data_IF_516003746391
#
_entry.id   IF_516003746391
#
_cell.length_a   1.000
_cell.length_b   1.000
_cell.length_c   1.000
_cell.angle_alpha   90.00
_cell.angle_beta   90.00
_cell.angle_gamma   90.00
#
_symmetry.space_group_name_H-M   'P 1'
#
loop_
_entity.id
_entity.type
_entity.pdbx_description
1 polymer ?
#
# COMPACT_ATOMS: atom_id res chain seq x y z
N UNK A 1 14.69 3.90 -10.89
CA UNK A 1 13.49 5.14 -10.78
C UNK A 1 13.14 4.53 -9.17
N UNK A 2 12.91 5.83 -8.52
CA UNK A 2 13.02 5.72 -7.14
C UNK A 2 11.47 6.32 -6.79
N UNK A 3 11.24 5.56 -5.23
CA UNK A 3 9.71 5.83 -4.98
C UNK A 3 9.78 8.03 -4.74
N UNK A 4 8.62 8.43 -4.80
CA UNK A 4 8.43 9.71 -4.41
C UNK A 4 7.85 10.12 -2.92
N UNK A 5 7.86 9.28 -2.59
CA UNK A 5 6.86 8.82 -0.67
C UNK A 5 7.08 7.62 -0.55
N UNK A 6 6.39 7.30 0.88
CA UNK A 6 6.51 6.05 1.24
C UNK A 6 5.10 5.85 2.42
N UNK A 7 4.77 4.79 1.87
CA UNK A 7 3.65 4.52 2.70
C UNK A 7 3.94 3.62 3.80
N UNK A 8 3.89 3.88 5.03
CA UNK A 8 3.98 3.12 6.20
C UNK A 8 2.63 2.18 6.44
N UNK A 9 2.51 0.88 6.47
CA UNK A 9 1.86 0.06 6.71
C UNK A 9 2.80 -0.97 8.11
N UNK A 10 2.95 -0.44 8.89
CA UNK A 10 3.34 -1.11 9.91
C UNK A 10 2.25 -0.95 10.92
N UNK A 11 1.30 -0.15 11.13
CA UNK A 11 0.09 0.79 12.04
C UNK A 11 -1.20 0.12 11.58
N UNK A 12 -1.78 -0.42 12.23
CA UNK A 12 -3.29 -0.97 12.11
C UNK A 12 -3.69 0.19 12.73
N UNK A 13 -4.38 1.00 12.40
CA UNK A 13 -5.28 2.07 12.71
C UNK A 13 -6.66 1.48 13.04
N UNK A 14 -7.05 1.78 13.76
CA UNK A 14 -8.68 1.58 14.42
C UNK A 14 -9.74 2.77 13.45
N UNK A 15 -10.98 2.23 13.25
CA UNK A 15 -11.95 3.27 12.16
C UNK A 15 -12.22 4.63 13.03
N UNK A 16 -12.83 4.48 14.75
CA UNK A 16 -12.56 5.58 15.30
C UNK A 16 -11.28 6.63 15.68
N UNK A 17 -10.19 5.96 15.24
CA UNK A 17 -9.34 7.14 14.76
C UNK A 17 -9.06 7.79 13.41
N UNK A 18 -9.67 7.29 13.12
CA UNK A 18 -9.99 8.09 11.45
C UNK A 18 -10.04 9.18 11.05
N UNK A 19 -10.73 10.16 12.30
CA UNK A 19 -11.04 11.52 12.81
C UNK A 19 -9.71 12.38 12.52
N UNK A 20 -8.82 12.03 13.26
CA UNK A 20 -7.41 12.30 13.55
C UNK A 20 -6.23 12.11 12.69
N UNK A 21 -6.49 10.86 11.92
CA UNK A 21 -5.69 10.37 10.88
C UNK A 21 -5.64 10.97 9.63
N UNK A 22 -4.41 11.33 9.06
CA UNK A 22 -4.43 11.51 7.72
C UNK A 22 -3.76 10.83 6.61
N UNK A 23 -4.02 11.05 5.48
CA UNK A 23 -3.31 9.95 4.26
C UNK A 23 -4.04 8.99 4.38
N UNK A 24 -2.71 8.17 3.72
CA UNK A 24 -3.36 6.65 3.88
C UNK A 24 -3.11 5.75 5.14
N UNK A 25 -4.02 4.71 5.38
CA UNK A 25 -4.19 4.33 6.10
C UNK A 25 -4.13 2.61 6.09
N UNK A 26 -4.41 1.91 7.25
CA UNK A 26 -3.70 0.11 7.28
C UNK A 26 -5.17 -0.18 8.25
N UNK A 27 -6.11 -0.47 7.79
CA UNK A 27 -7.29 -0.74 9.14
C UNK A 27 -7.25 -2.36 9.22
N UNK A 28 -7.83 -2.98 10.13
CA UNK A 28 -8.22 -4.56 10.41
C UNK A 28 -9.22 -4.73 10.44
N UNK A 29 -10.29 -5.37 9.73
CA UNK A 29 -11.72 -5.74 10.32
C UNK A 29 -12.48 -6.66 9.23
N UNK A 30 -13.49 -6.47 9.47
CA UNK A 30 -14.36 -7.60 8.16
C UNK A 30 -15.66 -6.98 7.67
N UNK A 31 -15.70 -7.59 6.49
CA UNK A 31 -17.22 -6.85 5.29
C UNK A 31 -18.07 -7.44 5.89
N UNK A 32 -19.35 -6.80 6.16
CA UNK A 32 -20.43 -7.04 6.92
C UNK A 32 -21.17 -7.73 5.77
N UNK A 33 -21.38 -6.77 4.45
CA UNK A 33 -22.33 -7.11 3.17
C UNK A 33 -22.04 -6.29 2.22
N UNK A 34 -22.63 -6.69 1.20
CA UNK A 34 -22.51 -5.59 -0.05
C UNK A 34 -24.09 -5.36 -0.66
N UNK A 35 -23.71 -4.10 -1.02
CA UNK A 35 -24.89 -3.35 -1.89
C UNK A 35 -24.59 -2.49 -3.37
N UNK A 36 -25.48 -2.70 -4.00
CA UNK A 36 -25.34 -2.48 -5.16
C UNK A 36 -26.27 -0.49 -5.52
N UNK A 37 -25.83 0.50 -6.13
CA UNK A 37 -26.07 1.63 -6.01
C UNK A 37 -26.01 2.16 -7.50
N UNK A 38 -27.35 2.63 -8.01
CA UNK A 38 -26.81 3.32 -8.91
C UNK A 38 -27.34 2.21 -10.37
N UNK A 39 -27.72 2.94 -11.59
CA UNK A 39 -27.98 2.43 -12.99
C UNK A 39 -26.79 2.12 -14.04
N UNK A 40 -26.42 1.84 -14.45
CA UNK A 40 -25.70 2.02 -16.01
C UNK A 40 -24.61 2.01 -15.46
N UNK A 41 -23.78 3.13 -16.36
CA UNK A 41 -22.60 3.84 -16.05
C UNK A 41 -22.15 4.32 -14.65
N UNK A 42 -23.69 4.57 -13.85
CA UNK A 42 -22.86 5.24 -12.56
C UNK A 42 -23.17 4.35 -11.25
N UNK A 43 -23.39 2.97 -11.61
CA UNK A 43 -23.75 1.73 -10.95
C UNK A 43 -22.25 1.93 -10.28
N UNK A 44 -22.17 1.82 -8.75
CA UNK A 44 -20.97 1.45 -7.95
C UNK A 44 -21.62 -0.20 -7.02
N UNK A 45 -20.46 -0.33 -6.63
CA UNK A 45 -20.11 -1.51 -5.47
C UNK A 45 -20.17 -0.80 -4.42
N UNK A 46 -20.78 -1.16 -3.75
CA UNK A 46 -20.57 -0.58 -1.88
C UNK A 46 -20.57 -1.94 -0.89
N UNK A 47 -19.51 -1.99 0.46
CA UNK A 47 -19.87 -2.56 1.22
C UNK A 47 -19.46 -1.85 2.38
N UNK A 48 -20.25 -2.42 4.00
CA UNK A 48 -19.58 -1.96 4.81
C UNK A 48 -18.28 -2.46 5.63
N UNK A 49 -17.33 -2.17 6.08
CA UNK A 49 -16.00 -2.62 6.28
C UNK A 49 -16.74 -2.15 7.84
N UNK A 50 -15.94 -3.32 8.84
CA UNK A 50 -16.38 -2.92 9.86
C UNK A 50 -15.33 -3.73 11.10
N UNK A 51 -15.14 -2.79 12.59
CA UNK A 51 -13.78 -3.45 13.14
C UNK A 51 -14.78 -3.17 14.70
N UNK A 52 -14.45 -3.50 15.62
CA UNK A 52 -14.32 -3.25 16.98
C UNK A 52 -15.06 -1.58 16.72
N UNK A 53 -14.14 -1.09 16.88
CA UNK A 53 -14.16 0.52 17.15
C UNK A 53 -15.77 1.82 15.77
N UNK A 54 -15.94 0.99 14.93
CA UNK A 54 -16.70 1.61 14.21
C UNK A 54 -17.03 0.68 12.47
N UNK A 55 -17.31 1.28 11.68
CA UNK A 55 -17.80 1.33 10.17
C UNK A 55 -17.70 1.87 9.74
N UNK A 56 -16.79 1.87 8.22
CA UNK A 56 -16.91 2.71 7.41
C UNK A 56 -17.46 2.00 5.88
N UNK A 57 -17.29 2.73 4.84
CA UNK A 57 -17.74 2.51 3.50
C UNK A 57 -16.92 1.99 2.46
N UNK A 58 -16.73 1.20 1.88
CA UNK A 58 -15.84 0.47 0.86
C UNK A 58 -16.36 0.78 -0.42
N UNK A 59 -16.12 1.51 -1.57
CA UNK A 59 -16.58 1.67 -2.91
C UNK A 59 -16.19 1.62 -3.71
N UNK A 60 -16.16 0.39 -4.69
CA UNK A 60 -15.90 0.15 -6.34
C UNK A 60 -17.00 0.53 -7.21
N UNK A 61 -15.88 1.85 -8.27
CA UNK A 61 -16.41 2.34 -9.25
C UNK A 61 -16.48 1.23 -10.82
N UNK A 62 -17.18 0.52 -11.53
CA UNK A 62 -16.91 -0.07 -12.43
C UNK A 62 -16.76 -1.83 -12.19
N UNK A 63 -17.01 -2.33 -12.93
CA UNK A 63 -16.28 -3.92 -12.87
C UNK A 63 -16.51 -4.77 -11.91
N UNK A 64 -17.18 -5.05 -11.26
CA UNK A 64 -17.44 -5.27 -9.54
C UNK A 64 -17.93 -6.68 -9.77
N UNK A 65 -18.26 -6.81 -10.74
CA UNK A 65 -18.67 -8.94 -10.56
C UNK A 65 -17.46 -9.85 -9.83
N UNK A 66 -16.32 -9.22 -9.81
CA UNK A 66 -15.07 -9.92 -9.17
C UNK A 66 -15.31 -9.84 -7.66
N UNK A 67 -14.97 -8.19 -7.27
CA UNK A 67 -14.97 -8.29 -6.19
C UNK A 67 -15.50 -9.17 -4.97
N UNK A 68 -17.21 -9.47 -4.73
CA UNK A 68 -17.99 -10.01 -4.14
C UNK A 68 -17.42 -11.34 -3.83
N UNK A 69 -16.86 -12.08 -5.22
CA UNK A 69 -16.25 -13.36 -5.63
C UNK A 69 -14.83 -13.95 -4.90
N UNK A 70 -14.11 -12.37 -4.77
CA UNK A 70 -12.63 -12.39 -4.08
C UNK A 70 -12.25 -11.94 -2.46
N UNK A 71 -13.51 -11.29 -1.95
CA UNK A 71 -13.97 -11.07 -0.62
C UNK A 71 -14.94 -10.98 0.02
N UNK A 72 -15.45 -12.46 0.07
CA UNK A 72 -16.39 -12.82 0.67
C UNK A 72 -16.66 -12.08 2.18
N UNK A 73 -18.16 -12.40 2.76
CA UNK A 73 -18.46 -11.33 4.00
C UNK A 73 -18.32 -12.26 5.26
N UNK A 74 -17.48 -12.04 6.37
CA UNK A 74 -17.06 -12.69 7.27
C UNK A 74 -15.61 -12.68 7.50
N UNK A 75 -14.75 -13.31 6.80
CA UNK A 75 -13.21 -13.10 6.74
C UNK A 75 -12.68 -11.29 7.02
N UNK A 76 -11.68 -11.60 7.93
CA UNK A 76 -10.97 -10.73 8.63
C UNK A 76 -9.74 -10.80 7.25
N UNK A 77 -9.87 -9.33 7.42
CA UNK A 77 -9.46 -8.49 6.30
C UNK A 77 -8.40 -7.81 6.78
N UNK A 78 -7.03 -7.36 5.90
CA UNK A 78 -5.98 -6.15 5.92
C UNK A 78 -6.26 -5.16 5.49
N UNK A 79 -7.22 -3.98 5.10
CA UNK A 79 -7.03 -2.90 4.57
C UNK A 79 -6.20 -2.04 4.43
N UNK A 80 -6.33 -1.84 3.11
CA UNK A 80 -4.82 -0.43 2.99
C UNK A 80 -5.92 0.63 2.02
N UNK A 81 -5.94 2.14 2.06
CA UNK A 81 -6.60 2.86 1.11
C UNK A 81 -6.52 3.79 2.00
N UNK A 82 -6.99 5.56 1.47
CA UNK A 82 -7.02 6.19 1.57
C UNK A 82 -8.63 6.88 2.15
N UNK A 83 -8.98 6.55 3.35
CA UNK A 83 -10.19 7.49 4.06
C UNK A 83 -10.56 8.90 3.48
N UNK A 84 -11.75 8.89 2.62
CA UNK A 84 -12.57 10.15 2.79
C UNK A 84 -13.83 10.26 3.52
N UNK A 85 -13.90 11.26 4.04
CA UNK A 85 -15.50 11.75 4.85
C UNK A 85 -16.39 12.46 3.83
N UNK A 86 -17.26 11.81 3.68
CA UNK A 86 -18.48 12.41 2.86
C UNK A 86 -19.79 12.17 3.37
N UNK A 87 -20.44 12.88 3.55
CA UNK A 87 -22.01 12.96 4.19
C UNK A 87 -21.56 12.15 5.57
N UNK A 88 -21.27 12.91 6.27
CA UNK A 88 -20.27 12.02 7.75
C UNK A 88 -20.32 10.82 7.78
N UNK A 89 -19.61 10.18 6.69
CA UNK A 89 -19.47 8.29 6.52
C UNK A 89 -18.05 8.98 6.16
N UNK A 90 -16.83 8.08 6.85
CA UNK A 90 -15.60 7.90 6.28
C UNK A 90 -15.96 6.99 5.24
N UNK A 91 -14.95 6.85 3.74
CA UNK A 91 -15.13 6.06 2.85
C UNK A 91 -14.06 5.57 1.71
N UNK A 92 -13.65 4.67 1.71
CA UNK A 92 -12.31 4.34 0.75
C UNK A 92 -12.80 3.66 -0.49
N UNK A 93 -12.49 4.45 -1.41
CA UNK A 93 -12.63 3.71 -2.91
C UNK A 93 -11.16 3.25 -3.17
N UNK A 94 -12.08 1.87 -3.97
CA UNK A 94 -11.03 0.76 -4.43
C UNK A 94 -10.06 0.64 -3.51
N UNK A 95 -10.67 -0.01 -2.18
CA UNK A 95 -9.25 -0.44 -0.98
C UNK A 95 -8.20 -1.26 -1.79
N UNK A 96 -7.64 -1.73 -1.45
CA UNK A 96 -6.53 -2.85 -1.24
C UNK A 96 -7.19 -3.78 -0.02
N UNK A 97 -7.28 -4.97 -0.28
CA UNK A 97 -7.98 -5.89 0.90
C UNK A 97 -6.91 -7.17 1.02
N UNK A 98 -6.55 -7.77 1.81
CA UNK A 98 -5.89 -8.98 1.31
C UNK A 98 -6.44 -9.42 3.18
N UNK A 99 -6.33 -11.01 2.97
CA UNK A 99 -6.71 -11.53 3.77
C UNK A 99 -5.71 -11.77 5.42
N UNK A 100 -6.28 -11.40 6.14
CA UNK A 100 -5.54 -11.19 7.54
C UNK A 100 -4.45 -12.64 7.56
N UNK A 101 -4.62 -13.60 7.50
CA UNK A 101 -4.12 -15.08 7.41
C UNK A 101 -2.95 -15.13 6.25
N UNK A 102 -3.23 -14.70 5.48
CA UNK A 102 -2.30 -14.67 3.99
C UNK A 102 -1.32 -13.24 4.30
N UNK A 103 -1.77 -11.91 4.98
CA UNK A 103 -0.47 -10.89 5.54
C UNK A 103 0.16 -11.30 5.91
N UNK A 104 1.27 -12.05 4.57
CA UNK A 104 2.73 -11.58 6.07
C UNK A 104 2.84 -10.32 6.50
N UNK A 105 3.65 -10.66 8.17
CA UNK A 105 3.30 -8.71 9.10
C UNK A 105 4.06 -8.54 8.07
N UNK A 106 3.73 -7.39 7.86
CA UNK A 106 4.62 -6.24 7.20
C UNK A 106 5.61 -5.99 8.23
N UNK A 107 6.57 -6.52 8.96
CA UNK A 107 6.56 -5.92 9.93
C UNK A 107 7.63 -5.27 9.85
N UNK A 108 7.81 -4.03 10.18
CA UNK A 108 8.32 -2.83 10.08
C UNK A 108 8.59 -2.13 8.82
N UNK A 109 8.19 -2.61 7.81
CA UNK A 109 8.28 -1.95 6.36
C UNK A 109 7.51 -0.70 5.32
N UNK A 110 8.30 0.35 5.71
CA UNK A 110 7.31 0.94 4.78
C UNK A 110 8.12 0.98 3.37
N UNK A 111 6.48 1.11 2.61
CA UNK A 111 6.49 0.74 0.75
C UNK A 111 6.79 2.00 0.04
N UNK A 112 7.92 1.75 -0.96
CA UNK A 112 8.02 2.73 -1.47
C UNK A 112 6.91 2.92 -2.42
N UNK A 113 6.29 4.35 -2.97
CA UNK A 113 5.10 4.79 -3.84
C UNK A 113 6.08 5.39 -4.55
N UNK A 114 5.52 4.46 -6.29
CA UNK A 114 6.10 4.79 -7.27
C UNK A 114 5.45 6.29 -8.00
N UNK A 115 5.57 6.64 -9.16
CA UNK A 115 4.80 7.67 -9.83
C UNK A 115 4.85 6.60 -11.25
N UNK A 116 3.33 6.95 -11.71
CA UNK A 116 2.98 6.02 -12.80
C UNK A 116 2.41 6.70 -13.60
N UNK A 117 2.09 7.04 -14.92
CA UNK A 117 1.87 7.35 -15.71
C UNK A 117 0.76 6.76 -16.51
N UNK A 118 -0.80 7.59 -17.12
CA UNK A 118 -1.65 6.96 -17.47
C UNK A 118 -1.85 5.94 -18.64
N UNK A 119 -0.30 5.71 -19.54
CA UNK A 119 -0.06 5.05 -20.19
C UNK A 119 0.44 3.96 -19.43
N UNK A 120 1.31 3.96 -18.52
CA UNK A 120 1.84 2.72 -17.08
C UNK A 120 0.05 1.88 -16.89
N UNK A 121 -0.77 2.84 -16.47
CA UNK A 121 -1.87 2.05 -15.43
C UNK A 121 -2.59 1.83 -17.08
N UNK A 122 -2.69 2.23 -17.89
CA UNK A 122 -3.76 1.38 -19.12
C UNK A 122 -3.06 -0.26 -19.32
N UNK A 123 -1.79 -0.04 -19.61
CA UNK A 123 -0.78 -1.44 -19.71
C UNK A 123 -0.93 -2.29 -18.30
N UNK A 124 -1.73 -1.53 -17.27
CA UNK A 124 -1.94 -2.44 -15.85
C UNK A 124 -0.45 -2.48 -15.26
N UNK A 125 0.64 -1.45 -15.40
CA UNK A 125 1.56 -1.41 -14.80
C UNK A 125 1.15 -0.52 -13.87
N UNK A 126 0.35 -0.72 -12.44
CA UNK A 126 0.07 0.13 -11.75
C UNK A 126 1.76 0.28 -10.58
N UNK A 127 1.62 1.61 -9.43
CA UNK A 127 2.82 1.73 -8.41
C UNK A 127 3.26 0.27 -8.39
N UNK A 128 2.03 -0.34 -7.49
CA UNK A 128 2.66 -1.61 -6.94
C UNK A 128 2.60 -2.64 -7.31
N UNK A 129 2.27 -2.76 -8.65
CA UNK A 129 3.25 -3.45 -10.20
C UNK A 129 4.64 -3.19 -10.00
N UNK A 130 5.01 -2.19 -10.24
CA UNK A 130 6.36 -1.44 -9.75
C UNK A 130 7.08 -2.09 -8.86
N UNK A 131 6.65 -1.53 -7.67
CA UNK A 131 7.08 -2.24 -6.37
C UNK A 131 7.60 -3.85 -6.29
N UNK A 132 6.21 -4.62 -6.72
CA UNK A 132 7.06 -5.83 -6.92
C UNK A 132 8.03 -6.45 -7.79
N UNK A 133 8.43 -5.56 -9.38
CA UNK A 133 9.20 -5.75 -10.02
C UNK A 133 10.16 -5.24 -9.15
N UNK A 134 10.53 -3.93 -8.75
CA UNK A 134 11.52 -3.64 -7.79
C UNK A 134 12.13 -4.74 -6.49
N UNK A 135 11.22 -5.43 -6.02
CA UNK A 135 11.12 -6.38 -4.81
C UNK A 135 12.05 -7.69 -5.30
N UNK A 136 11.78 -7.66 -6.83
CA UNK A 136 12.10 -9.19 -7.25
C UNK A 136 13.52 -8.89 -7.71
N UNK A 137 13.21 -7.48 -8.14
CA UNK A 137 15.24 -7.29 -8.82
C UNK A 137 16.32 -7.26 -7.47
N UNK A 138 15.72 -6.35 -7.03
CA UNK A 138 16.81 -6.01 -5.15
C UNK A 138 17.92 -7.29 -5.17
N UNK A 139 17.56 -8.49 -5.04
CA UNK A 139 18.10 -9.41 -4.27
C UNK A 139 19.32 -9.84 -5.41
N UNK A 140 19.42 -9.11 -6.69
CA UNK A 140 20.57 -9.55 -7.61
C UNK A 140 20.86 -8.39 -8.05
N UNK A 141 20.62 -7.36 -7.85
CA UNK A 141 21.78 -6.29 -7.59
C UNK A 141 22.49 -5.83 -7.46
N UNK A 142 23.39 -7.08 -6.33
CA UNK A 142 24.80 -6.88 -5.74
C UNK A 142 25.50 -7.90 -6.84
N UNK A 143 24.49 -8.24 -7.94
CA UNK A 143 25.62 -9.15 -8.91
C UNK A 143 25.68 -8.47 -10.03
N UNK A 144 25.35 -7.60 -10.21
CA UNK A 144 25.41 -6.87 -11.68
C UNK A 144 25.69 -5.17 -11.57
N UNK A 145 25.45 -4.45 -10.45
CA UNK A 145 25.77 -2.90 -9.86
C UNK A 145 26.99 -3.31 -9.22
N UNK A 146 28.23 -2.70 -9.56
CA UNK A 146 29.72 -2.15 -9.48
C UNK A 146 29.55 -1.17 -8.56
N UNK A 147 30.18 -1.03 -7.44
CA UNK A 147 30.36 -0.03 -6.62
C UNK A 147 31.23 0.95 -7.24
N UNK A 148 30.53 2.38 -7.22
CA UNK A 148 31.50 3.21 -8.01
C UNK A 148 32.41 4.09 -7.36
N UNK A 149 31.89 4.40 -5.56
CA UNK A 149 33.12 5.16 -4.95
C UNK A 149 34.18 4.03 -4.34
N UNK A 150 35.26 4.73 -4.05
CA UNK A 150 36.58 3.77 -3.92
C UNK A 150 36.59 3.48 -2.29
N UNK A 151 36.80 2.95 -1.44
CA UNK A 151 36.73 2.06 -0.31
C UNK A 151 36.84 3.31 1.06
N UNK A 152 38.03 4.06 0.30
CA UNK A 152 38.35 5.67 1.29
C UNK A 152 37.07 6.44 1.16
N UNK A 153 36.99 6.84 0.58
CA UNK A 153 35.38 8.06 0.12
C UNK A 153 34.42 6.95 0.97
N UNK A 154 33.79 5.94 1.05
CA UNK A 154 32.73 5.31 1.34
C UNK A 154 33.22 5.47 2.98
N UNK A 155 34.22 4.99 3.61
CA UNK A 155 34.77 5.15 4.85
C UNK A 155 34.79 6.07 5.67
N UNK A 156 35.88 7.27 4.96
CA UNK A 156 35.87 8.89 5.03
C UNK A 156 34.23 9.47 5.05
N UNK A 157 33.78 9.28 4.25
CA UNK A 157 31.93 9.92 4.07
C UNK A 157 31.15 9.42 5.34
N UNK A 158 31.44 7.89 5.51
CA UNK A 158 30.63 7.24 6.50
C UNK A 158 29.30 7.13 5.51
N UNK A 159 29.68 6.71 4.19
CA UNK A 159 28.08 6.16 3.16
C UNK A 159 28.04 5.27 3.27
N UNK A 160 27.15 4.45 2.75
CA UNK A 160 26.58 2.55 2.99
C UNK A 160 26.58 2.73 1.43
N UNK A 161 27.49 1.01 1.14
CA UNK A 161 27.62 0.67 -0.06
C UNK A 161 26.13 1.11 -1.23
N UNK A 162 26.71 1.03 -2.39
CA UNK A 162 25.72 1.44 -3.50
C UNK A 162 24.40 0.29 -3.61
N UNK A 163 25.15 -0.81 -3.37
CA UNK A 163 24.01 -1.81 -3.47
C UNK A 163 22.95 -1.76 -2.04
N UNK A 164 23.68 -1.78 -0.59
CA UNK A 164 22.61 -1.46 0.25
C UNK A 164 22.00 -0.03 0.29
N UNK A 165 22.27 0.89 -0.29
CA UNK A 165 21.23 2.22 -0.18
C UNK A 165 20.24 1.79 -1.54
N UNK A 166 20.67 1.58 -2.66
CA UNK A 166 19.23 0.69 -3.52
C UNK A 166 18.33 0.17 -2.68
N UNK A 167 18.68 -0.74 -1.79
CA UNK A 167 17.79 -1.75 -0.99
C UNK A 167 17.09 -1.28 -0.04
N UNK A 168 18.11 -0.16 0.80
CA UNK A 168 17.41 0.82 1.64
C UNK A 168 16.03 1.99 0.99
N UNK A 169 16.51 2.88 -0.02
CA UNK A 169 15.93 3.50 -0.83
C UNK A 169 14.18 2.84 -1.37
N UNK A 170 14.30 1.30 -1.49
CA UNK A 170 13.03 0.94 -2.28
C UNK A 170 12.59 0.08 -0.66
N UNK A 171 13.10 -0.29 0.10
CA UNK A 171 12.40 -1.60 0.75
C UNK A 171 13.23 -1.16 2.35
N UNK A 172 13.05 0.63 3.05
CA UNK A 172 13.78 0.76 4.23
C UNK A 172 12.63 -0.13 5.57
N UNK A 173 13.40 -0.53 6.28
CA UNK A 173 12.69 -0.96 7.46
C UNK A 173 12.22 -0.06 8.18
N UNK A 174 13.11 0.96 8.86
CA UNK A 174 12.44 2.27 9.59
C UNK A 174 12.65 3.44 9.05
N UNK A 175 12.06 4.55 9.28
CA UNK A 175 12.56 6.03 8.88
C UNK A 175 13.80 6.17 9.04
N UNK A 176 14.67 5.67 10.04
CA UNK A 176 15.91 5.92 10.59
C UNK A 176 17.05 5.53 8.72
N UNK A 177 16.72 4.54 8.46
CA UNK A 177 17.17 4.04 7.00
C UNK A 177 17.21 4.78 6.12
N UNK A 178 16.18 5.42 6.06
CA UNK A 178 15.61 6.71 4.84
C UNK A 178 16.55 7.89 4.94
N UNK A 179 17.38 8.23 6.46
CA UNK A 179 17.80 9.10 6.25
C UNK A 179 19.21 8.73 6.13
N UNK A 180 19.17 7.96 5.90
CA UNK A 180 21.03 7.34 6.30
C UNK A 180 21.69 7.27 4.17
N UNK A 181 20.50 6.66 3.89
CA UNK A 181 20.36 6.12 3.04
C UNK A 181 20.42 6.85 1.19
#
# INVERSE_FOLDING_TARGET
YFPYRYADRTVITPIRALATTHGEVQLKGYITGYRSEGVGSKKRLKADFRDETGTIELVWFQGNDWVTRRYPPGKVYILFGQPRLFNGTYSVSHPELTLADSAAPAVGALYGVYNTTDKMKRSRLSGKALGKIIESLLPIVPKYIEETLTPDIITGQRLIPLADALRQIHIPRNAKELNEA
#
